data_IF_299701132956
#
_entry.id   IF_299701132956
#
_cell.length_a   1.000
_cell.length_b   1.000
_cell.length_c   1.000
_cell.angle_alpha   90.00
_cell.angle_beta   90.00
_cell.angle_gamma   90.00
#
_symmetry.space_group_name_H-M   'P 1'
#
loop_
_entity.id
_entity.type
_entity.pdbx_description
1 polymer ?
#
# COMPACT_ATOMS: atom_id res chain seq x y z
N UNK A 1 0.27 -1.13 -19.50
CA UNK A 1 -0.74 -2.13 -19.20
C UNK A 1 -0.35 -2.53 -17.89
N UNK A 2 -1.33 -2.47 -16.61
CA UNK A 2 -0.84 -3.16 -15.47
C UNK A 2 -1.45 -4.91 -15.74
N UNK A 3 -0.45 -5.91 -14.96
CA UNK A 3 -0.73 -7.02 -14.98
C UNK A 3 -2.31 -7.01 -13.93
N UNK A 4 -3.22 -7.70 -14.06
CA UNK A 4 -4.75 -8.20 -13.40
C UNK A 4 -3.98 -8.98 -12.20
N UNK A 5 -4.63 -8.40 -10.98
CA UNK A 5 -4.33 -9.90 -10.41
C UNK A 5 -5.42 -10.08 -9.47
N UNK A 6 -5.74 -11.44 -9.60
CA UNK A 6 -7.17 -11.77 -8.82
C UNK A 6 -6.95 -11.51 -7.08
N UNK A 7 -8.24 -10.81 -6.92
CA UNK A 7 -8.43 -10.42 -5.49
C UNK A 7 -9.52 -10.98 -4.62
N UNK A 8 -9.38 -11.53 -4.30
CA UNK A 8 -10.57 -11.61 -2.63
C UNK A 8 -10.04 -10.85 -1.60
N UNK A 9 -11.17 -10.01 -1.19
CA UNK A 9 -11.70 -9.34 0.60
C UNK A 9 -12.93 -10.20 0.71
N UNK A 10 -12.19 -10.88 1.72
CA UNK A 10 -13.63 -11.70 2.88
C UNK A 10 -14.09 -10.75 3.37
N UNK A 11 -15.53 -11.17 4.07
CA UNK A 11 -15.96 -10.16 4.92
C UNK A 11 -15.82 -10.17 6.30
N UNK A 12 -14.75 -10.92 6.68
CA UNK A 12 -13.99 -11.07 7.65
C UNK A 12 -12.76 -10.00 7.44
N UNK A 13 -11.73 -9.58 6.62
CA UNK A 13 -11.18 -8.40 6.49
C UNK A 13 -11.94 -7.01 6.60
N UNK A 14 -13.52 -6.85 6.00
CA UNK A 14 -14.54 -6.10 5.81
C UNK A 14 -14.51 -5.71 7.33
N UNK A 15 -14.99 -6.57 8.25
CA UNK A 15 -15.26 -6.43 9.39
C UNK A 15 -14.41 -5.92 10.51
N UNK A 16 -12.81 -6.32 10.02
CA UNK A 16 -11.36 -6.33 10.44
C UNK A 16 -10.90 -4.37 10.28
N UNK A 17 -11.33 -3.96 9.26
CA UNK A 17 -11.40 -2.78 9.05
C UNK A 17 -12.04 -1.87 9.60
N UNK A 18 -13.71 -2.19 9.68
CA UNK A 18 -14.36 -1.83 10.03
C UNK A 18 -13.93 -1.24 11.47
N UNK A 19 -13.87 -2.52 12.43
CA UNK A 19 -13.74 -2.48 14.06
C UNK A 19 -12.44 -1.36 13.99
N UNK A 20 -11.16 -1.77 13.09
CA UNK A 20 -10.07 -0.65 13.90
C UNK A 20 -10.50 0.63 13.12
N UNK A 21 -11.10 0.87 12.28
CA UNK A 21 -11.90 2.46 12.39
C UNK A 21 -13.02 2.77 13.48
N UNK A 22 -13.90 2.32 14.15
CA UNK A 22 -14.72 2.35 14.97
C UNK A 22 -13.50 2.88 16.20
N UNK A 23 -12.69 1.80 16.50
CA UNK A 23 -12.07 2.26 17.73
C UNK A 23 -10.61 3.37 17.61
N UNK A 24 -10.94 4.31 16.26
CA UNK A 24 -9.72 5.37 16.42
C UNK A 24 -8.28 4.44 16.18
N UNK A 25 -8.62 3.71 15.74
CA UNK A 25 -6.96 2.55 14.93
C UNK A 25 -6.65 2.97 13.59
N UNK A 26 -5.85 2.67 12.82
CA UNK A 26 -5.15 2.38 11.45
C UNK A 26 -4.77 1.10 10.96
N UNK A 27 -5.26 0.85 9.55
CA UNK A 27 -5.32 -0.46 8.96
C UNK A 27 -4.14 0.48 8.33
N UNK A 28 -3.25 -1.08 8.47
CA UNK A 28 -1.81 -1.53 7.93
C UNK A 28 -2.00 -1.94 6.98
N UNK A 29 -1.24 -1.56 5.87
CA UNK A 29 -1.13 -2.88 4.61
C UNK A 29 0.28 -3.00 4.60
N UNK A 30 0.38 -4.70 4.86
CA UNK A 30 1.85 -5.51 4.94
C UNK A 30 1.70 -5.83 3.35
N UNK A 31 2.84 -5.22 2.65
CA UNK A 31 3.31 -5.11 1.19
C UNK A 31 1.83 -4.60 0.08
N UNK A 32 2.67 -4.29 -0.64
CA UNK A 32 2.44 -3.20 -2.41
C UNK A 32 1.26 -3.89 -2.38
N UNK A 33 0.73 -5.01 -2.53
CA UNK A 33 -0.32 -6.22 -3.49
C UNK A 33 -1.26 -6.17 -2.28
N UNK A 34 -1.27 -6.12 -0.92
CA UNK A 34 -2.51 -5.82 0.07
C UNK A 34 -2.86 -4.61 -0.12
N UNK A 35 -1.87 -3.97 -0.06
CA UNK A 35 -2.74 -2.23 0.15
C UNK A 35 -3.62 -2.47 -1.26
N UNK A 36 -3.03 -2.44 -2.21
CA UNK A 36 -3.68 -2.26 -3.95
C UNK A 36 -5.22 -2.80 -3.93
N UNK A 37 -5.05 -4.19 -3.27
CA UNK A 37 -6.16 -4.94 -2.80
C UNK A 37 -7.32 -4.43 -2.57
N UNK A 38 -6.87 -3.31 -1.17
CA UNK A 38 -7.65 -3.04 -0.06
C UNK A 38 -8.10 -1.74 -0.61
N UNK A 39 -7.27 -0.85 -1.43
CA UNK A 39 -7.74 0.33 -2.28
C UNK A 39 -8.82 0.19 -3.55
N UNK A 40 -8.51 -1.44 -3.92
CA UNK A 40 -9.63 -1.54 -5.20
C UNK A 40 -10.70 -1.99 -4.20
N UNK A 41 -11.15 -2.55 -3.03
CA UNK A 41 -12.13 -2.78 -2.65
C UNK A 41 -12.51 -1.65 -1.64
N UNK A 42 -12.07 -0.46 -1.90
CA UNK A 42 -12.32 0.61 -1.18
C UNK A 42 -14.02 0.75 -1.87
N UNK A 43 -14.99 1.21 -0.60
CA UNK A 43 -16.44 1.96 -0.96
C UNK A 43 -16.26 3.19 -0.92
N UNK A 44 -15.84 3.94 -1.30
CA UNK A 44 -15.47 5.63 -1.04
C UNK A 44 -16.25 6.22 0.10
N UNK A 45 -16.53 5.42 1.27
CA UNK A 45 -16.40 6.34 2.62
C UNK A 45 -15.64 5.59 3.43
N UNK A 46 -13.85 5.07 3.57
CA UNK A 46 -13.38 5.01 4.16
C UNK A 46 -12.91 3.56 4.41
N UNK A 47 -14.27 2.73 4.64
CA UNK A 47 -14.41 1.49 4.49
C UNK A 47 -13.92 0.51 3.14
N UNK A 48 -14.55 -0.68 3.23
CA UNK A 48 -13.94 -1.43 1.91
C UNK A 48 -14.85 -2.77 1.59
N UNK A 49 -15.34 -3.01 0.61
CA UNK A 49 -16.24 -3.99 0.80
C UNK A 49 -15.87 -5.28 0.22
N UNK A 50 -16.75 -6.72 -0.03
CA UNK A 50 -16.27 -7.70 -0.32
C UNK A 50 -15.93 -7.90 -1.88
N UNK A 51 -14.91 -8.61 -1.76
CA UNK A 51 -14.58 -8.41 -3.22
C UNK A 51 -14.27 -10.00 -3.29
N UNK A 52 -14.92 -10.84 -4.60
CA UNK A 52 -15.06 -12.62 -4.51
C UNK A 52 -14.49 -12.73 -6.05
N UNK A 53 -13.07 -12.76 -5.57
CA UNK A 53 -12.27 -13.20 -6.60
C UNK A 53 -12.69 -12.48 -8.13
N UNK A 54 -12.07 -10.90 -8.02
CA UNK A 54 -12.30 -9.63 -9.20
C UNK A 54 -10.87 -9.83 -9.31
N UNK A 55 -10.84 -9.51 -11.03
CA UNK A 55 -9.41 -9.00 -11.82
C UNK A 55 -9.21 -7.43 -10.81
N UNK A 56 -8.64 -7.49 -9.88
CA UNK A 56 -7.88 -6.26 -10.02
C UNK A 56 -7.37 -5.36 -11.00
N UNK A 57 -7.49 -4.69 -11.70
CA UNK A 57 -6.37 -3.77 -12.44
C UNK A 57 -6.32 -1.94 -12.08
N UNK A 58 -6.42 -2.13 -10.81
CA UNK A 58 -5.80 -0.74 -9.98
C UNK A 58 -4.42 0.28 -10.38
N UNK A 59 -3.73 1.21 -10.78
CA UNK A 59 -2.95 1.39 -11.06
C UNK A 59 -2.78 2.68 -10.32
N UNK A 60 -2.02 2.82 -8.87
CA UNK A 60 -1.91 3.39 -7.87
C UNK A 60 -0.52 4.81 -8.25
N UNK A 61 -0.52 5.32 -8.78
CA UNK A 61 0.50 6.86 -8.83
C UNK A 61 0.70 7.95 -8.26
N UNK A 62 1.16 8.57 -8.55
CA UNK A 62 1.30 10.00 -7.57
C UNK A 62 0.25 11.05 -7.81
N UNK A 63 -0.39 11.42 -6.81
CA UNK A 63 -1.65 12.09 -6.56
C UNK A 63 -3.04 11.11 -6.58
N UNK A 64 -2.80 10.31 -6.46
CA UNK A 64 -3.96 8.77 -6.02
C UNK A 64 -3.89 9.47 -4.24
N UNK A 65 -5.43 9.31 -3.94
CA UNK A 65 -5.43 9.66 -2.37
C UNK A 65 -6.08 8.14 -1.67
N UNK A 66 -4.87 8.15 -1.01
CA UNK A 66 -5.47 6.13 -0.01
C UNK A 66 -6.91 6.65 0.87
N UNK A 67 -7.76 5.97 0.18
CA UNK A 67 -9.18 6.00 1.21
C UNK A 67 -9.14 4.85 2.69
N UNK A 68 -8.84 3.79 2.37
CA UNK A 68 -8.42 2.68 3.33
C UNK A 68 -6.73 2.56 4.01
N UNK A 69 -5.86 2.64 3.22
CA UNK A 69 -4.60 2.10 3.87
C UNK A 69 -4.31 3.36 4.80
N UNK A 70 -3.87 3.12 5.76
CA UNK A 70 -3.27 4.57 6.66
C UNK A 70 -1.87 4.71 6.84
N UNK A 71 -1.32 3.30 6.82
CA UNK A 71 0.09 2.75 6.93
C UNK A 71 0.51 1.50 6.10
N UNK A 72 1.43 1.47 5.59
CA UNK A 72 2.29 0.86 4.82
C UNK A 72 3.82 -0.21 5.27
N UNK A 73 4.00 -1.14 5.11
CA UNK A 73 4.70 -1.92 5.55
C UNK A 73 5.07 -2.67 4.36
N UNK A 74 6.43 -2.19 3.45
CA UNK A 74 6.95 -2.71 2.18
C UNK A 74 8.67 -2.72 1.95
N UNK A 75 8.80 -3.26 1.09
CA UNK A 75 10.50 -3.37 0.95
C UNK A 75 11.49 -1.98 0.07
N UNK A 76 12.35 -2.11 0.04
CA UNK A 76 12.62 -1.17 -1.05
C UNK A 76 12.73 -1.61 -2.50
N UNK A 77 11.76 -0.80 -3.46
CA UNK A 77 11.69 -1.01 -4.87
C UNK A 77 12.39 -0.41 -5.75
N UNK A 78 13.04 -1.14 -6.69
CA UNK A 78 13.95 -0.50 -8.17
C UNK A 78 13.19 0.87 -8.59
N UNK A 79 14.19 1.60 -8.64
CA UNK A 79 13.69 2.85 -9.61
C UNK A 79 13.06 2.79 -10.98
N UNK A 80 12.46 3.44 -11.27
CA UNK A 80 11.18 3.34 -12.22
C UNK A 80 10.32 2.05 -12.26
N UNK A 81 9.94 1.67 -11.48
CA UNK A 81 8.82 0.63 -10.98
C UNK A 81 7.90 1.23 -10.61
N UNK A 82 7.01 0.37 -11.32
CA UNK A 82 5.18 0.66 -10.99
C UNK A 82 4.98 0.46 -9.35
N UNK A 83 5.56 -0.37 -8.57
CA UNK A 83 5.43 -0.33 -7.22
C UNK A 83 6.16 0.86 -6.47
N UNK A 84 7.46 1.39 -7.02
CA UNK A 84 7.71 2.75 -6.44
C UNK A 84 7.09 3.77 -6.69
N UNK A 85 5.99 3.79 -7.84
CA UNK A 85 4.79 4.91 -8.07
C UNK A 85 3.82 4.81 -7.40
N UNK A 86 3.51 3.87 -6.58
CA UNK A 86 2.48 3.07 -5.58
C UNK A 86 2.73 4.26 -3.96
N UNK A 87 4.41 3.17 -3.71
CA UNK A 87 4.92 3.76 -2.92
C UNK A 87 4.88 5.45 -2.47
N UNK A 88 5.47 6.18 -3.57
CA UNK A 88 5.88 7.49 -4.22
C UNK A 88 4.57 8.20 -3.56
N UNK A 89 3.36 7.51 -4.24
CA UNK A 89 1.95 8.27 -4.23
C UNK A 89 1.50 8.04 -2.84
N UNK A 90 1.81 7.34 -1.69
CA UNK A 90 1.47 7.21 -0.05
C UNK A 90 2.25 8.44 0.06
N UNK A 91 3.89 8.09 0.39
CA UNK A 91 4.73 8.87 1.12
C UNK A 91 5.17 10.48 0.14
N UNK A 92 4.80 10.13 -0.44
CA UNK A 92 5.50 11.58 -1.44
C UNK A 92 6.69 11.47 -1.73
N UNK A 93 6.82 12.00 -2.89
CA UNK A 93 8.17 11.45 -3.87
C UNK A 93 9.57 11.84 -3.43
N UNK A 94 9.38 13.45 -2.81
CA UNK A 94 10.59 13.68 -2.32
C UNK A 94 11.22 13.48 -1.00
N UNK A 95 10.11 13.20 -0.10
CA UNK A 95 10.40 12.11 1.14
C UNK A 95 10.94 10.56 0.80
N UNK A 96 10.12 10.15 -0.22
CA UNK A 96 10.46 8.76 -0.11
C UNK A 96 12.12 9.06 -0.90
N UNK A 97 12.14 9.45 -2.07
CA UNK A 97 13.92 9.83 -2.59
C UNK A 97 14.96 10.25 -1.83
N UNK A 98 14.59 10.93 -0.30
CA UNK A 98 15.29 11.19 0.74
C UNK A 98 15.57 10.13 1.76
N UNK A 99 14.46 9.15 1.81
CA UNK A 99 14.67 8.10 2.48
C UNK A 99 15.63 6.89 1.53
N UNK A 100 14.94 6.74 0.53
CA UNK A 100 15.94 6.11 -0.23
C UNK A 100 17.42 6.16 -0.13
N UNK A 101 17.65 7.46 -0.40
CA UNK A 101 19.34 8.11 -0.15
C UNK A 101 19.89 7.79 0.89
N UNK A 102 19.15 8.33 2.21
CA UNK A 102 20.07 7.68 3.14
C UNK A 102 19.58 5.85 3.86
N UNK A 103 19.09 5.00 2.78
CA UNK A 103 19.17 3.58 3.45
C UNK A 103 20.04 3.41 2.27
N UNK A 104 20.82 3.77 1.08
CA UNK A 104 22.09 3.19 0.27
C UNK A 104 23.27 4.12 1.03
N UNK A 105 23.42 4.85 1.80
CA UNK A 105 24.83 5.36 2.71
C UNK A 105 25.06 4.18 3.68
N UNK A 106 23.88 3.37 4.44
CA UNK A 106 23.66 3.09 5.45
C UNK A 106 23.76 1.47 4.88
N UNK A 107 23.51 0.87 3.83
CA UNK A 107 24.20 -0.50 3.33
C UNK A 107 23.22 -0.60 3.96
N UNK A 108 21.67 0.07 3.64
CA UNK A 108 20.41 -0.99 3.47
C UNK A 108 20.43 -1.84 2.02
N UNK A 109 19.99 -2.97 2.25
CA UNK A 109 19.88 -4.74 1.55
C UNK A 109 18.22 -4.09 0.84
N UNK A 110 18.20 -4.13 -0.30
CA UNK A 110 16.69 -3.55 -1.43
C UNK A 110 16.28 -5.11 -2.01
N UNK A 111 15.13 -4.51 -2.55
CA UNK A 111 14.33 -5.88 -3.18
C UNK A 111 13.93 -6.86 -2.30
N UNK A 112 13.33 -7.74 -2.94
CA UNK A 112 12.51 -8.87 -2.21
C UNK A 112 12.95 -9.36 -1.11
N UNK A 113 14.45 -9.74 -0.58
CA UNK A 113 14.76 -10.62 0.61
C UNK A 113 15.92 -9.44 1.12
N UNK A 114 15.44 -8.32 0.83
CA UNK A 114 16.20 -7.07 1.44
C UNK A 114 15.47 -6.70 2.84
N UNK A 115 15.65 -5.17 3.29
CA UNK A 115 15.15 -4.67 4.26
C UNK A 115 13.87 -4.27 4.05
N UNK A 116 13.15 -4.14 4.81
CA UNK A 116 12.20 -2.99 4.91
C UNK A 116 11.96 -1.92 5.36
N UNK A 117 10.27 -0.70 5.10
CA UNK A 117 10.16 0.48 5.42
C UNK A 117 9.10 0.61 5.78
N UNK A 118 9.15 1.19 6.93
CA UNK A 118 7.69 1.24 7.47
C UNK A 118 7.23 2.77 6.41
N UNK A 119 6.12 2.89 6.40
CA UNK A 119 5.65 4.38 5.79
C UNK A 119 4.46 4.57 6.76
N UNK A 120 4.61 5.29 7.67
CA UNK A 120 3.48 5.95 8.73
C UNK A 120 2.85 7.36 8.40
N UNK A 121 1.59 7.68 8.13
CA UNK A 121 1.10 9.11 8.46
C UNK A 121 1.20 9.16 9.91
N UNK A 122 1.64 10.40 9.89
CA UNK A 122 1.33 10.66 11.54
C UNK A 122 -0.04 11.72 11.79
#
# INVERSE_FOLDING_TARGET
EIHAEWVTVTRETVRAVELARARGGRVWAVGTTSARALEFAADGQGGVRPVAGEACRLYIYPGYKYQVVDNMITNFHLPKSSLLFMVSAFAGRERLMAAYHEALKLGYRFYSYGDAMVLARR
#
